data_IF_846357377334
#
_entry.id   IF_846357377334
#
_cell.length_a   1.000
_cell.length_b   1.000
_cell.length_c   1.000
_cell.angle_alpha   90.00
_cell.angle_beta   90.00
_cell.angle_gamma   90.00
#
_symmetry.space_group_name_H-M   'P 1'
#
loop_
_entity.id
_entity.type
_entity.pdbx_description
1 polymer ?
#
# COMPACT_ATOMS: atom_id res chain seq x y z
N UNK A 1 -43.13 20.98 -10.90
CA UNK A 1 -43.56 20.04 -9.90
C UNK A 1 -44.03 18.65 -10.55
N UNK A 2 -43.07 17.64 -10.08
CA UNK A 2 -42.06 16.81 -8.73
C UNK A 2 -41.13 16.25 -9.64
N UNK A 3 -39.58 16.10 -9.25
CA UNK A 3 -38.95 14.89 -9.90
C UNK A 3 -39.13 13.62 -9.11
N UNK A 4 -38.38 12.90 -9.50
CA UNK A 4 -37.72 12.36 -8.49
C UNK A 4 -37.73 11.05 -8.69
N UNK A 5 -36.05 10.62 -9.44
CA UNK A 5 -35.01 9.91 -8.82
C UNK A 5 -35.26 8.33 -10.36
N UNK A 6 -34.53 8.33 -10.93
CA UNK A 6 -33.63 7.17 -11.89
C UNK A 6 -33.06 6.73 -11.40
N UNK A 7 -32.87 5.44 -11.34
CA UNK A 7 -31.84 3.83 -10.71
C UNK A 7 -31.08 4.21 -11.44
N UNK A 8 -29.41 4.77 -10.89
CA UNK A 8 -28.36 4.15 -11.22
C UNK A 8 -27.91 3.02 -10.31
N UNK A 9 -28.21 1.86 -10.94
CA UNK A 9 -27.73 0.79 -10.49
C UNK A 9 -26.35 0.06 -11.35
N UNK A 10 -25.75 0.61 -10.98
CA UNK A 10 -24.26 -0.22 -11.44
C UNK A 10 -23.47 -1.33 -10.78
N UNK A 11 -24.16 -2.31 -11.30
CA UNK A 11 -24.41 -3.87 -10.63
C UNK A 11 -22.89 -4.15 -11.20
N UNK A 12 -21.75 -3.93 -10.38
CA UNK A 12 -20.48 -4.87 -10.29
C UNK A 12 -20.13 -5.93 -11.66
N UNK A 13 -19.91 -5.59 -12.76
CA UNK A 13 -18.92 -6.71 -13.41
C UNK A 13 -18.15 -7.61 -12.76
N UNK A 14 -18.27 -8.57 -12.43
CA UNK A 14 -16.82 -9.31 -12.05
C UNK A 14 -15.52 -9.88 -12.37
N UNK A 15 -15.82 -9.76 -13.82
CA UNK A 15 -14.37 -10.05 -14.48
C UNK A 15 -13.27 -8.57 -14.95
N UNK A 16 -13.24 -7.54 -14.22
CA UNK A 16 -12.26 -6.36 -15.30
C UNK A 16 -10.91 -6.72 -14.12
N UNK A 17 -11.02 -7.75 -13.43
CA UNK A 17 -9.82 -7.23 -12.30
C UNK A 17 -8.28 -8.21 -12.48
N UNK A 18 -8.38 -8.57 -13.64
CA UNK A 18 -7.12 -9.80 -13.55
C UNK A 18 -5.85 -8.91 -14.29
N UNK A 19 -5.89 -7.67 -14.14
CA UNK A 19 -4.39 -6.83 -14.33
C UNK A 19 -4.06 -5.76 -13.13
N UNK A 20 -4.70 -5.43 -12.10
CA UNK A 20 -4.88 -4.26 -11.13
C UNK A 20 -4.55 -5.25 -9.41
N UNK A 21 -4.13 -6.55 -9.60
CA UNK A 21 -3.88 -7.18 -8.35
C UNK A 21 -2.39 -6.26 -7.72
N UNK A 22 -1.41 -5.82 -8.50
CA UNK A 22 -0.38 -5.04 -8.56
C UNK A 22 -0.59 -3.60 -8.34
N UNK A 23 -1.67 -2.90 -8.24
CA UNK A 23 -2.31 -1.53 -8.07
C UNK A 23 -2.14 -1.25 -6.54
N UNK A 24 -1.61 0.17 -6.22
CA UNK A 24 -1.58 0.17 -4.58
C UNK A 24 -2.93 0.50 -3.76
N UNK A 25 -3.36 1.24 -4.96
CA UNK A 25 -5.40 1.84 -4.80
C UNK A 25 -5.69 0.11 -4.38
N UNK A 26 -5.44 -0.98 -5.19
CA UNK A 26 -6.32 -2.03 -4.73
C UNK A 26 -5.74 -2.21 -3.58
N UNK A 27 -4.67 -2.74 -3.32
CA UNK A 27 -4.22 -3.48 -1.64
C UNK A 27 -5.08 -2.62 -0.92
N UNK A 28 -4.77 -1.16 -0.83
CA UNK A 28 -5.55 0.00 -0.22
C UNK A 28 -6.49 -0.49 0.37
N UNK A 29 -7.83 -0.62 -0.78
CA UNK A 29 -9.08 -0.92 -0.74
C UNK A 29 -9.30 -2.33 0.07
N UNK A 30 -8.57 -3.01 -0.61
CA UNK A 30 -8.31 -4.67 0.11
C UNK A 30 -8.26 -4.73 1.61
N UNK A 31 -7.09 -3.86 1.91
CA UNK A 31 -6.93 -3.51 3.56
C UNK A 31 -7.70 -2.70 4.33
N UNK A 32 -8.56 -2.09 3.76
CA UNK A 32 -9.57 -1.55 4.51
C UNK A 32 -10.83 -2.54 4.89
N UNK A 33 -11.05 -2.93 3.48
CA UNK A 33 -12.17 -3.83 3.80
C UNK A 33 -11.56 -5.05 4.54
N UNK A 34 -10.55 -5.98 5.08
CA UNK A 34 -9.98 -6.71 5.76
C UNK A 34 -9.83 -5.93 7.27
N UNK A 35 -9.66 -4.53 6.92
CA UNK A 35 -9.88 -4.01 8.55
C UNK A 35 -10.84 -3.91 9.69
N UNK A 36 -12.23 -3.54 8.41
CA UNK A 36 -13.26 -3.43 8.50
C UNK A 36 -14.20 -4.96 9.07
N UNK A 37 -13.69 -6.35 8.52
CA UNK A 37 -14.16 -7.31 8.73
C UNK A 37 -13.15 -7.85 9.93
N UNK A 38 -12.45 -7.33 9.84
CA UNK A 38 -11.77 -7.72 11.42
C UNK A 38 -12.34 -7.54 12.86
N UNK A 39 -12.44 -6.08 12.50
CA UNK A 39 -13.72 -5.81 13.82
C UNK A 39 -14.69 -5.89 13.84
N UNK A 40 -15.50 -6.45 12.89
CA UNK A 40 -16.84 -6.74 12.95
C UNK A 40 -16.73 -8.24 13.78
N UNK A 41 -15.70 -9.35 12.82
CA UNK A 41 -15.51 -10.49 13.90
C UNK A 41 -15.56 -9.81 15.86
N UNK A 42 -13.99 -9.42 16.23
CA UNK A 42 -13.83 -8.73 17.25
C UNK A 42 -15.09 -8.49 18.28
N UNK A 43 -15.99 -7.67 17.72
CA UNK A 43 -17.36 -7.18 18.06
C UNK A 43 -18.69 -8.70 18.04
N UNK A 44 -18.40 -9.58 16.98
CA UNK A 44 -18.96 -10.10 17.00
C UNK A 44 -18.81 -11.24 18.65
N UNK A 45 -17.18 -11.41 18.12
CA UNK A 45 -16.99 -13.03 19.41
C UNK A 45 -17.03 -11.76 21.21
N UNK A 46 -16.95 -10.60 21.08
CA UNK A 46 -17.41 -9.73 22.31
C UNK A 46 -18.52 -9.96 22.98
N UNK A 47 -19.56 -10.10 21.73
CA UNK A 47 -20.92 -10.06 21.93
C UNK A 47 -21.45 -11.67 22.31
N UNK A 48 -20.51 -12.56 21.55
CA UNK A 48 -20.24 -14.24 22.27
C UNK A 48 -20.19 -14.31 23.86
N UNK A 49 -19.34 -13.69 23.74
CA UNK A 49 -18.55 -14.08 24.91
C UNK A 49 -19.70 -13.27 26.59
N UNK A 50 -20.11 -12.55 26.03
CA UNK A 50 -21.04 -11.81 27.26
C UNK A 50 -22.35 -12.42 27.15
N UNK A 51 -22.86 -12.86 26.29
CA UNK A 51 -24.08 -13.54 25.99
C UNK A 51 -23.61 -15.22 26.73
N UNK A 52 -22.75 -15.56 26.56
CA UNK A 52 -22.33 -16.86 27.12
C UNK A 52 -22.11 -17.32 28.70
N UNK A 53 -22.50 -15.81 29.59
CA UNK A 53 -22.15 -15.38 30.84
C UNK A 53 -23.87 -15.28 31.28
N UNK A 54 -25.13 -15.60 30.11
CA UNK A 54 -26.31 -15.70 30.26
C UNK A 54 -26.76 -16.80 30.90
N UNK A 55 -27.71 -17.11 31.75
CA UNK A 55 -28.17 -18.36 32.57
C UNK A 55 -28.90 -19.10 31.50
N UNK A 56 -29.75 -18.35 30.32
CA UNK A 56 -30.50 -18.63 28.99
C UNK A 56 -29.89 -19.32 27.96
N UNK A 57 -28.73 -19.31 28.12
CA UNK A 57 -27.58 -19.11 26.49
C UNK A 57 -27.35 -20.55 26.27
N UNK A 58 -27.89 -20.95 25.30
CA UNK A 58 -26.90 -22.07 24.64
C UNK A 58 -25.55 -22.47 24.11
N UNK A 59 -25.01 -22.81 25.26
CA UNK A 59 -23.43 -22.50 25.51
C UNK A 59 -23.09 -23.46 24.34
N UNK A 60 -23.47 -24.54 24.07
CA UNK A 60 -22.44 -25.41 23.51
C UNK A 60 -22.24 -24.79 22.06
N UNK A 61 -23.76 -24.36 21.66
CA UNK A 61 -23.79 -23.56 20.23
C UNK A 61 -22.79 -22.27 19.58
N UNK A 62 -22.79 -21.92 21.20
CA UNK A 62 -21.92 -20.49 21.05
C UNK A 62 -20.84 -20.32 21.67
N UNK A 63 -20.66 -21.55 21.82
CA UNK A 63 -19.16 -21.95 22.07
C UNK A 63 -18.01 -22.43 20.24
N UNK A 64 -19.13 -23.23 20.10
CA UNK A 64 -18.72 -23.34 18.69
C UNK A 64 -18.90 -21.95 17.27
N UNK A 65 -19.54 -21.27 17.38
CA UNK A 65 -19.77 -20.36 17.22
C UNK A 65 -18.27 -19.12 17.31
N UNK A 66 -18.37 -19.54 18.68
CA UNK A 66 -17.00 -18.46 18.97
C UNK A 66 -16.12 -18.94 18.51
N UNK A 67 -15.70 -20.46 18.35
CA UNK A 67 -14.34 -21.16 17.94
C UNK A 67 -14.61 -20.70 16.07
N UNK A 68 -15.14 -20.66 15.58
CA UNK A 68 -15.30 -20.13 14.01
C UNK A 68 -14.85 -19.32 13.49
N UNK A 69 -15.57 -18.34 14.22
CA UNK A 69 -15.26 -16.86 14.20
C UNK A 69 -13.66 -16.30 14.72
N UNK A 70 -13.51 -17.35 15.84
CA UNK A 70 -11.87 -16.90 16.27
C UNK A 70 -10.94 -17.15 15.13
N UNK A 71 -11.00 -18.69 14.62
CA UNK A 71 -10.12 -19.17 13.37
C UNK A 71 -10.08 -18.20 12.24
N UNK A 72 -11.76 -17.73 11.68
CA UNK A 72 -11.57 -16.81 10.75
C UNK A 72 -10.79 -15.49 10.97
N UNK A 73 -11.10 -15.28 12.20
CA UNK A 73 -10.16 -13.73 12.62
C UNK A 73 -8.69 -14.41 12.22
N UNK A 74 -8.24 -15.17 12.82
CA UNK A 74 -6.87 -15.73 12.81
C UNK A 74 -6.42 -15.64 11.25
N UNK A 75 -7.10 -16.22 10.19
CA UNK A 75 -6.74 -16.08 8.80
C UNK A 75 -7.52 -14.67 8.33
N UNK A 76 -8.06 -13.63 9.09
CA UNK A 76 -8.28 -12.22 8.69
C UNK A 76 -6.85 -11.77 8.77
N UNK A 77 -6.15 -11.75 10.30
CA UNK A 77 -4.82 -11.27 10.62
C UNK A 77 -3.79 -11.64 10.17
N UNK A 78 -3.67 -12.72 9.68
CA UNK A 78 -2.53 -13.39 8.93
C UNK A 78 -2.48 -12.82 7.52
N UNK A 79 -3.73 -12.73 6.97
CA UNK A 79 -4.16 -12.31 5.21
C UNK A 79 -3.63 -10.51 5.43
N UNK A 80 -4.01 -9.78 6.55
CA UNK A 80 -3.47 -8.67 6.32
C UNK A 80 -2.16 -8.26 6.84
N UNK A 81 -1.53 -9.28 7.89
CA UNK A 81 0.07 -8.93 8.02
C UNK A 81 0.95 -9.36 6.31
N UNK A 82 0.22 -10.37 5.57
CA UNK A 82 0.63 -10.55 4.82
C UNK A 82 0.34 -9.53 3.21
N UNK A 83 -0.70 -8.85 3.57
CA UNK A 83 -0.79 -7.78 2.26
C UNK A 83 0.29 -6.47 3.16
N UNK A 84 0.23 -6.37 4.21
CA UNK A 84 1.04 -4.95 4.79
C UNK A 84 2.05 -5.16 4.22
N UNK A 85 3.01 -6.69 4.57
CA UNK A 85 4.30 -6.73 4.54
C UNK A 85 4.60 -7.34 2.92
N UNK A 86 3.70 -7.12 1.87
CA UNK A 86 3.71 -6.42 0.37
C UNK A 86 3.73 -5.71 0.05
N UNK A 87 3.44 -4.24 1.15
CA UNK A 87 3.43 -2.62 0.82
C UNK A 87 4.62 -2.00 1.32
N UNK A 88 5.00 -3.05 2.21
CA UNK A 88 6.16 -2.39 2.70
C UNK A 88 7.56 -3.28 1.87
N UNK A 89 7.43 -4.04 1.15
CA UNK A 89 8.00 -3.86 -0.29
C UNK A 89 8.22 -2.98 -1.13
N UNK A 90 8.04 -2.27 -0.50
CA UNK A 90 8.98 -0.62 -1.44
C UNK A 90 9.88 -1.10 -1.40
N UNK A 91 11.25 -1.02 -2.23
CA UNK A 91 12.47 -0.64 -1.86
C UNK A 91 13.06 -0.40 -1.02
N UNK A 92 14.03 -0.95 0.01
CA UNK A 92 14.13 -0.15 1.02
C UNK A 92 14.62 0.82 1.47
N UNK A 93 14.19 1.92 2.05
CA UNK A 93 14.42 3.15 2.58
C UNK A 93 16.11 2.49 2.97
N UNK A 94 16.70 3.45 2.29
CA UNK A 94 18.32 3.51 2.53
C UNK A 94 18.92 4.07 3.99
N UNK A 95 18.50 3.14 4.90
CA UNK A 95 18.79 3.38 6.12
C UNK A 95 20.77 2.47 5.78
N UNK A 96 21.55 3.81 5.63
CA UNK A 96 22.89 3.74 5.98
C UNK A 96 23.51 2.15 5.68
N UNK A 97 23.71 1.73 5.04
CA UNK A 97 25.09 0.66 4.95
C UNK A 97 25.88 1.24 3.61
N UNK A 98 27.11 1.13 3.71
CA UNK A 98 27.77 1.84 2.07
C UNK A 98 27.96 0.56 1.46
N UNK A 99 27.27 0.30 1.08
CA UNK A 99 26.49 -0.77 -0.08
C UNK A 99 27.20 -0.09 -1.54
N UNK A 100 28.54 -0.74 -2.03
CA UNK A 100 28.53 -0.27 -3.02
C UNK A 100 27.43 -0.05 -4.54
N UNK A 101 26.77 0.70 -4.58
CA UNK A 101 26.06 0.72 -5.84
C UNK A 101 26.73 0.78 -7.40
N UNK A 102 26.82 -0.55 -7.61
CA UNK A 102 27.44 -1.05 -9.13
C UNK A 102 25.65 -0.21 -10.11
N UNK A 103 26.39 1.21 -10.76
CA UNK A 103 26.05 1.98 -11.79
C UNK A 103 25.38 1.18 -12.38
N UNK A 104 24.41 0.96 -12.10
CA UNK A 104 22.88 -0.33 -13.40
C UNK A 104 22.85 1.20 -14.66
N UNK A 105 23.24 0.69 -16.02
CA UNK A 105 23.02 2.02 -16.93
C UNK A 105 21.70 1.79 -17.06
N UNK A 106 21.17 3.63 -17.30
CA UNK A 106 20.02 3.35 -17.70
C UNK A 106 19.38 2.58 -18.84
N UNK A 107 18.06 1.78 -18.21
CA UNK A 107 17.05 1.27 -19.34
C UNK A 107 16.55 1.87 -20.14
N UNK A 108 16.20 1.62 -21.70
CA UNK A 108 15.65 1.90 -22.44
C UNK A 108 13.92 2.32 -21.69
N UNK A 109 13.34 1.78 -20.70
CA UNK A 109 11.81 2.05 -19.83
C UNK A 109 12.31 3.18 -19.06
N UNK A 110 13.81 3.56 -18.50
CA UNK A 110 14.08 4.85 -18.21
C UNK A 110 13.93 6.23 -18.92
N UNK A 111 13.70 6.16 -20.48
CA UNK A 111 13.25 7.05 -21.11
C UNK A 111 11.71 7.59 -20.35
N UNK A 112 10.84 6.88 -20.51
CA UNK A 112 9.47 7.36 -20.17
C UNK A 112 9.32 8.29 -18.82
N UNK A 113 10.54 8.94 -17.49
CA UNK A 113 10.29 9.16 -16.78
C UNK A 113 11.13 10.71 -17.34
N UNK A 114 11.89 10.83 -18.15
CA UNK A 114 12.66 12.34 -18.87
C UNK A 114 11.74 12.42 -19.96
N UNK A 115 11.65 14.06 -19.41
CA UNK A 115 10.80 14.88 -20.62
C UNK A 115 11.65 15.25 -21.72
N UNK A 116 12.67 14.30 -21.72
CA UNK A 116 13.30 14.84 -23.40
C UNK A 116 14.44 13.65 -23.88
N UNK A 117 14.30 13.19 -25.11
CA UNK A 117 15.31 12.38 -25.60
C UNK A 117 16.73 13.34 -25.43
N UNK A 118 17.22 14.04 -25.19
CA UNK A 118 18.37 14.81 -25.32
C UNK A 118 19.19 14.60 -23.14
N UNK A 119 17.62 14.77 -22.58
CA UNK A 119 17.68 14.53 -21.69
C UNK A 119 18.27 13.02 -21.18
N UNK A 120 17.59 12.23 -21.76
CA UNK A 120 18.02 10.83 -21.38
C UNK A 120 19.48 9.91 -22.15
N UNK A 121 19.96 10.83 -23.17
CA UNK A 121 21.24 10.74 -23.60
C UNK A 121 22.46 11.44 -22.87
N UNK A 122 21.53 12.68 -22.39
CA UNK A 122 22.86 12.98 -21.62
C UNK A 122 22.81 12.35 -20.11
N UNK A 123 21.80 12.13 -19.18
CA UNK A 123 22.01 11.12 -18.18
C UNK A 123 22.38 9.72 -18.34
N UNK A 124 22.27 9.16 -19.57
CA UNK A 124 22.87 7.62 -20.30
C UNK A 124 24.28 7.71 -19.79
N UNK A 125 24.99 8.63 -19.92
CA UNK A 125 26.34 8.83 -19.98
C UNK A 125 27.00 9.54 -18.55
N UNK A 126 26.05 9.69 -18.18
CA UNK A 126 26.55 10.59 -16.34
C UNK A 126 27.20 9.44 -15.83
N UNK A 127 28.07 9.74 -14.46
CA UNK A 127 28.53 8.82 -13.71
C UNK A 127 27.62 8.72 -12.51
N UNK A 128 27.26 7.73 -11.79
CA UNK A 128 26.84 7.84 -10.04
C UNK A 128 27.50 9.68 -9.53
N UNK A 129 26.46 10.12 -8.98
CA UNK A 129 27.04 10.97 -7.78
C UNK A 129 27.91 10.67 -6.71
N UNK A 130 28.80 10.76 -6.59
CA UNK A 130 30.08 10.44 -5.83
C UNK A 130 29.63 10.97 -3.90
N UNK A 131 29.90 10.01 -3.20
CA UNK A 131 30.08 10.65 -1.91
C UNK A 131 30.25 12.27 -1.79
N UNK A 132 31.51 12.22 -2.26
CA UNK A 132 31.97 13.56 -1.89
C UNK A 132 32.17 14.76 -2.59
N UNK A 133 31.16 14.69 -3.93
CA UNK A 133 30.35 15.28 -5.12
C UNK A 133 29.44 16.21 -4.14
N UNK A 134 28.75 15.17 -3.33
CA UNK A 134 27.68 15.83 -2.32
C UNK A 134 28.17 16.87 -1.06
N UNK A 135 29.70 16.43 -0.42
CA UNK A 135 29.83 17.25 0.47
C UNK A 135 30.43 18.39 0.30
N UNK A 136 31.22 18.69 -1.05
CA UNK A 136 31.58 19.30 -1.83
C UNK A 136 30.87 20.25 -2.33
N UNK A 137 29.71 19.78 -2.48
CA UNK A 137 28.88 20.60 -2.67
C UNK A 137 28.63 21.87 -2.05
N UNK A 138 28.80 23.52 -2.51
CA UNK A 138 28.35 24.87 -2.20
C UNK A 138 26.96 25.26 -2.40
N UNK A 139 26.21 24.79 -1.22
CA UNK A 139 25.07 24.57 -0.98
C UNK A 139 24.12 26.28 -1.06
N UNK A 140 25.14 27.34 -0.65
CA UNK A 140 25.07 28.94 -0.96
C UNK A 140 24.30 29.47 -2.37
N UNK A 141 25.82 28.62 -3.22
CA UNK A 141 25.82 29.01 -4.18
C UNK A 141 24.96 28.68 -5.16
N UNK A 142 24.24 27.65 -4.62
CA UNK A 142 22.90 26.70 -5.45
C UNK A 142 22.00 27.51 -4.97
N UNK A 143 21.85 28.25 -3.54
CA UNK A 143 20.55 28.88 -2.88
C UNK A 143 20.43 30.43 -3.77
N UNK A 144 21.38 30.82 -4.23
CA UNK A 144 21.77 32.17 -4.94
C UNK A 144 21.40 31.45 -6.13
N UNK A 145 21.60 30.70 -6.53
CA UNK A 145 21.45 30.17 -8.43
C UNK A 145 19.58 29.94 -8.55
N UNK A 146 19.11 29.74 -7.38
CA UNK A 146 17.75 28.99 -7.21
C UNK A 146 16.82 30.60 -7.39
N UNK A 147 17.13 31.03 -6.64
CA UNK A 147 16.52 32.52 -6.36
C UNK A 147 16.11 33.46 -7.74
N UNK A 148 17.59 33.73 -8.26
CA UNK A 148 18.12 34.25 -9.70
C UNK A 148 17.09 33.67 -10.68
N UNK A 149 16.13 32.62 -10.52
CA UNK A 149 15.50 31.63 -11.70
C UNK A 149 13.78 31.90 -11.36
N UNK A 150 13.99 32.52 -10.25
CA UNK A 150 12.07 32.76 -10.12
C UNK A 150 12.12 34.36 -10.54
#
# INVERSE_FOLDING_TARGET
>A
MTNFEEKNNDGNDPNSNKGNAGSIEYRQRLLHKLNTLIGVLESAIGKISRTLGSPEANQERLEKIKNNLENTLQICRRAKATLESKMEEVPPKETESPRETKAHPLAFRSYVELSSIEEFRKFKNMKPISPSEIQDADLEELERKLQELE
#
